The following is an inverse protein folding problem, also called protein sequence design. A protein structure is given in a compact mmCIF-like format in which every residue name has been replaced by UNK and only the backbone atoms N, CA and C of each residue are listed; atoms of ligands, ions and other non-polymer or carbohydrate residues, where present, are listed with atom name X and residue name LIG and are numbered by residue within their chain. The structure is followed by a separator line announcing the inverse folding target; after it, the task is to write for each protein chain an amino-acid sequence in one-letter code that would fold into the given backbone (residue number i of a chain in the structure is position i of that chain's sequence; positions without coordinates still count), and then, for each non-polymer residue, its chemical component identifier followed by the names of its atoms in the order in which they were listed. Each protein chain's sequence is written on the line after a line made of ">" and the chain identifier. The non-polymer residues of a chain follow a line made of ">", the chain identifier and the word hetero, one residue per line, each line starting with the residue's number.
data_IF_612614483640
#
_entry.id   IF_612614483640
#
_cell.length_a   1.000
_cell.length_b   1.000
_cell.length_c   1.000
_cell.angle_alpha   90.00
_cell.angle_beta   90.00
_cell.angle_gamma   90.00
#
_symmetry.space_group_name_H-M   'P 1'
#
loop_
_entity.id
_entity.type
_entity.pdbx_description
1 polymer ?
#
# COMPACT_ATOMS: atom_id res chain seq x y z
N UNK A 1 48.95 -9.22 -41.75
CA UNK A 1 48.30 -7.64 -41.20
C UNK A 1 47.22 -7.33 -41.01
N UNK A 2 45.90 -7.35 -41.53
CA UNK A 2 44.81 -7.14 -41.66
C UNK A 2 43.78 -8.30 -40.59
N UNK A 3 44.20 -9.46 -40.51
CA UNK A 3 43.74 -10.31 -39.74
C UNK A 3 43.98 -9.94 -38.21
N UNK A 4 44.90 -9.27 -37.86
CA UNK A 4 45.47 -9.06 -36.28
C UNK A 4 45.01 -7.86 -36.27
N UNK A 5 44.52 -7.09 -37.36
CA UNK A 5 43.79 -5.67 -37.08
C UNK A 5 42.42 -5.73 -36.54
N UNK A 6 41.86 -6.83 -37.10
CA UNK A 6 40.53 -7.26 -37.12
C UNK A 6 40.54 -8.13 -35.69
N UNK A 7 41.40 -9.14 -35.27
CA UNK A 7 41.34 -9.33 -33.84
C UNK A 7 41.21 -8.52 -32.64
N UNK A 8 42.26 -7.44 -33.02
CA UNK A 8 42.51 -6.26 -31.97
C UNK A 8 40.96 -5.20 -31.45
N UNK A 9 40.44 -4.96 -32.80
CA UNK A 9 39.73 -4.23 -32.94
C UNK A 9 38.29 -4.92 -31.92
N UNK A 10 38.60 -6.31 -32.19
CA UNK A 10 37.42 -7.02 -31.40
C UNK A 10 37.58 -7.36 -30.18
N UNK A 11 38.82 -7.72 -29.75
CA UNK A 11 39.27 -7.51 -27.98
C UNK A 11 38.89 -6.41 -27.37
N UNK A 12 38.76 -5.48 -27.75
CA UNK A 12 38.60 -3.70 -27.45
C UNK A 12 37.31 -3.14 -27.50
N UNK A 13 36.50 -4.12 -28.22
CA UNK A 13 35.24 -3.52 -28.30
C UNK A 13 34.59 -4.60 -27.19
N UNK A 14 34.80 -6.10 -27.17
CA UNK A 14 34.48 -7.05 -26.13
C UNK A 14 34.83 -6.46 -24.75
N UNK A 15 36.20 -5.74 -24.46
CA UNK A 15 36.66 -5.41 -23.15
C UNK A 15 35.87 -4.19 -22.80
N UNK A 16 35.43 -2.93 -23.86
CA UNK A 16 34.55 -2.05 -23.33
C UNK A 16 33.39 -2.21 -22.66
N UNK A 17 32.40 -3.29 -23.85
CA UNK A 17 31.17 -3.92 -23.32
C UNK A 17 31.32 -4.53 -21.99
N UNK A 18 31.90 -5.42 -21.58
CA UNK A 18 32.52 -6.20 -20.55
C UNK A 18 32.51 -4.94 -18.94
N UNK A 19 33.23 -3.94 -19.29
CA UNK A 19 33.40 -3.01 -18.19
C UNK A 19 31.92 -2.22 -18.00
N UNK A 20 31.25 -1.68 -19.16
CA UNK A 20 30.05 -0.80 -19.46
C UNK A 20 28.82 -1.92 -18.64
N UNK A 21 28.85 -3.21 -19.14
CA UNK A 21 27.57 -4.12 -18.54
C UNK A 21 27.49 -3.77 -16.38
N UNK A 22 28.32 -3.93 -15.64
CA UNK A 22 28.29 -3.73 -13.92
C UNK A 22 27.81 -2.07 -13.85
N UNK A 23 27.93 -1.22 -15.05
CA UNK A 23 27.67 0.09 -14.66
C UNK A 23 25.99 0.68 -15.01
N UNK A 24 26.12 -0.50 -16.03
CA UNK A 24 24.33 -0.47 -16.46
C UNK A 24 23.59 -1.53 -15.82
N UNK A 25 24.03 -1.93 -15.26
CA UNK A 25 23.13 -3.22 -13.92
C UNK A 25 23.03 -2.80 -12.93
N UNK A 26 24.14 -1.55 -12.12
CA UNK A 26 23.74 -0.88 -11.34
C UNK A 26 22.90 0.54 -11.52
N UNK A 27 22.77 0.80 -12.62
CA UNK A 27 21.68 2.11 -13.13
C UNK A 27 20.30 1.59 -13.36
N UNK A 28 20.33 0.19 -13.74
CA UNK A 28 18.92 -0.49 -14.28
C UNK A 28 18.52 -0.68 -12.51
N UNK A 29 19.30 -1.19 -11.61
CA UNK A 29 18.86 -1.89 -10.14
C UNK A 29 18.12 -1.11 -9.71
N UNK A 30 19.26 0.60 -10.03
CA UNK A 30 18.85 1.73 -9.24
C UNK A 30 17.23 2.55 -9.44
N UNK A 31 17.15 2.28 -10.74
CA UNK A 31 15.96 2.28 -11.33
C UNK A 31 14.48 1.84 -11.26
N UNK A 32 15.05 0.21 -11.05
CA UNK A 32 13.80 -0.35 -10.45
C UNK A 32 13.53 0.04 -9.13
N UNK A 33 14.44 0.28 -7.98
CA UNK A 33 14.26 0.30 -6.57
C UNK A 33 13.57 2.14 -6.54
N UNK A 34 13.95 2.66 -7.44
CA UNK A 34 13.10 4.11 -7.50
C UNK A 34 11.70 3.94 -8.02
N UNK A 35 11.67 3.14 -9.39
CA UNK A 35 10.39 2.89 -9.58
C UNK A 35 9.71 2.41 -8.83
N UNK A 36 9.93 1.08 -7.72
CA UNK A 36 9.05 0.37 -7.31
C UNK A 36 9.19 1.23 -5.91
N UNK A 37 9.62 1.97 -5.35
CA UNK A 37 9.59 3.27 -4.10
C UNK A 37 8.65 3.93 -4.27
N UNK A 38 8.28 4.52 -5.89
CA UNK A 38 7.68 5.64 -6.25
C UNK A 38 6.18 4.99 -6.24
N UNK A 39 6.18 3.74 -6.80
CA UNK A 39 4.66 3.00 -7.13
C UNK A 39 4.26 2.68 -5.50
N UNK A 40 5.19 2.69 -4.84
CA UNK A 40 4.37 1.70 -3.28
C UNK A 40 4.00 3.61 -3.02
N UNK A 41 4.52 4.48 -2.77
CA UNK A 41 4.02 5.53 -2.49
C UNK A 41 2.63 6.16 -3.01
N UNK A 42 2.71 6.06 -4.51
CA UNK A 42 1.43 6.65 -4.86
C UNK A 42 0.17 5.94 -4.77
N UNK A 43 0.46 4.01 -4.29
CA UNK A 43 -0.24 3.37 -3.86
C UNK A 43 -0.57 3.77 -2.03
N UNK A 44 0.16 4.15 -1.52
CA UNK A 44 -0.35 4.55 -0.14
C UNK A 44 -0.88 5.90 -0.04
N UNK A 45 -0.62 6.71 -1.09
CA UNK A 45 -1.42 7.77 -0.97
C UNK A 45 -2.78 7.91 -1.64
N UNK A 46 -3.08 6.57 -2.27
CA UNK A 46 -4.07 6.28 -3.04
C UNK A 46 -5.03 5.76 -1.89
N UNK A 47 -4.75 5.01 -1.63
CA UNK A 47 -5.00 4.16 -0.20
C UNK A 47 -5.71 5.00 0.98
N UNK A 48 -4.60 6.38 1.35
CA UNK A 48 -4.81 7.83 2.44
C UNK A 48 -6.14 8.35 2.09
N UNK A 49 -6.22 8.60 0.58
CA UNK A 49 -7.08 9.67 0.17
C UNK A 49 -8.89 8.62 0.25
N UNK A 50 -8.04 7.31 -0.06
CA UNK A 50 -9.57 6.67 -0.03
C UNK A 50 -10.34 6.46 1.19
N UNK A 51 -9.49 6.16 2.12
CA UNK A 51 -9.79 6.22 3.58
C UNK A 51 -10.20 7.01 3.98
N UNK A 52 -9.96 8.38 3.94
CA UNK A 52 -10.50 9.50 4.08
C UNK A 52 -11.96 10.22 3.83
N UNK A 53 -11.87 9.61 2.65
CA UNK A 53 -13.14 9.87 1.68
C UNK A 53 -14.32 8.90 2.42
N UNK A 54 -13.78 7.55 2.87
CA UNK A 54 -14.25 6.94 3.34
C UNK A 54 -15.29 6.97 4.58
N UNK A 55 -14.07 7.58 5.46
CA UNK A 55 -14.56 8.56 6.83
C UNK A 55 -15.07 9.37 6.39
N UNK A 56 -15.26 10.13 5.58
CA UNK A 56 -15.75 11.72 5.41
C UNK A 56 -17.76 11.03 4.87
N UNK A 57 -17.72 9.99 4.11
CA UNK A 57 -18.86 9.86 3.71
C UNK A 57 -19.47 9.25 5.19
N UNK A 58 -18.76 8.32 6.37
CA UNK A 58 -19.40 7.11 7.29
C UNK A 58 -19.40 8.53 8.60
N UNK A 59 -18.48 9.43 8.96
CA UNK A 59 -18.64 10.57 10.18
C UNK A 59 -19.90 11.53 9.70
N UNK A 60 -19.11 12.00 9.09
CA UNK A 60 -20.37 13.88 8.93
C UNK A 60 -21.63 12.84 8.26
N UNK A 61 -21.01 11.90 6.82
CA UNK A 61 -22.27 11.72 6.11
C UNK A 61 -23.56 11.33 6.71
N UNK A 62 -23.31 10.06 6.66
CA UNK A 62 -24.52 9.15 8.03
C UNK A 62 -24.46 9.77 8.87
N UNK A 63 -24.13 10.45 9.65
CA UNK A 63 -24.15 11.24 11.42
C UNK A 63 -25.45 11.98 10.75
N UNK A 64 -24.87 12.84 9.76
CA UNK A 64 -26.17 13.83 9.37
C UNK A 64 -27.61 13.85 8.89
N UNK A 65 -26.94 12.12 7.57
CA UNK A 65 -28.35 11.69 7.18
C UNK A 65 -29.33 10.89 8.00
N UNK A 66 -28.72 10.30 8.97
CA UNK A 66 -29.71 9.39 10.14
C UNK A 66 -29.96 10.67 11.03
N UNK A 67 -29.15 11.80 11.32
CA UNK A 67 -29.95 13.13 12.24
C UNK A 67 -30.79 13.51 11.81
N UNK A 68 -30.66 13.96 10.70
CA UNK A 68 -32.10 14.41 9.61
C UNK A 68 -33.54 13.81 9.84
N UNK A 69 -33.26 12.52 9.51
CA UNK A 69 -34.50 11.74 9.78
C UNK A 69 -34.71 11.24 10.92
N UNK A 70 -34.51 11.84 12.42
CA UNK A 70 -34.71 11.40 13.83
C UNK A 70 -36.04 12.73 14.28
N UNK A 71 -35.78 12.44 15.61
CA UNK A 71 -36.68 13.88 16.21
C UNK A 71 -36.17 14.48 16.82
N UNK A 72 -36.26 16.12 16.90
CA UNK A 72 -35.26 16.77 17.38
C UNK A 72 -34.52 16.76 17.90
N UNK A 73 -35.22 16.25 19.47
CA UNK A 73 -34.38 15.53 20.66
C UNK A 73 -33.91 14.78 20.66
N UNK A 74 -33.49 13.68 19.77
CA UNK A 74 -32.70 12.43 19.77
C UNK A 74 -31.69 12.57 18.64
N UNK A 75 -31.21 13.76 17.86
CA UNK A 75 -30.52 13.95 16.92
C UNK A 75 -28.83 13.77 17.42
N UNK A 76 -29.05 14.20 18.44
CA UNK A 76 -27.36 13.74 19.31
C UNK A 76 -27.12 12.56 19.26
N UNK A 77 -28.03 12.09 19.80
CA UNK A 77 -28.30 10.21 20.49
C UNK A 77 -27.44 9.87 19.46
N UNK A 78 -28.35 9.74 18.11
CA UNK A 78 -28.03 9.26 16.76
C UNK A 78 -26.91 9.72 16.38
N UNK A 79 -26.51 10.87 16.27
CA UNK A 79 -25.11 11.24 15.75
C UNK A 79 -23.64 10.50 16.73
N UNK A 80 -24.07 10.28 17.95
CA UNK A 80 -23.28 10.14 18.73
C UNK A 80 -22.91 8.31 18.59
N UNK A 81 -24.03 7.51 18.41
CA UNK A 81 -23.85 6.20 18.19
C UNK A 81 -23.13 5.51 17.00
N UNK A 82 -23.34 6.63 16.07
CA UNK A 82 -22.12 6.73 14.63
C UNK A 82 -21.15 6.62 15.17
N UNK A 83 -20.70 7.78 16.23
CA UNK A 83 -18.93 8.06 16.09
C UNK A 83 -18.45 6.79 16.99
N UNK A 84 -19.61 6.35 17.99
CA UNK A 84 -18.96 5.41 19.04
C UNK A 84 -18.98 4.16 18.31
N UNK A 85 -20.30 3.76 16.88
CA UNK A 85 -19.44 2.98 16.31
C UNK A 85 -18.69 2.69 15.56
N UNK A 86 -18.30 3.71 15.01
CA UNK A 86 -16.91 4.08 14.36
C UNK A 86 -15.95 3.97 15.03
N UNK A 87 -15.74 4.27 15.91
CA UNK A 87 -15.01 3.73 16.93
C UNK A 87 -14.19 2.68 16.85
N UNK A 88 -15.62 2.14 17.97
CA UNK A 88 -15.13 0.50 18.17
C UNK A 88 -14.87 -0.30 16.72
N UNK A 89 -15.29 -0.14 15.86
CA UNK A 89 -15.10 -0.57 14.88
C UNK A 89 -13.48 -0.75 14.52
N UNK A 90 -13.21 0.89 14.02
CA UNK A 90 -11.79 1.01 13.93
C UNK A 90 -11.01 0.15 15.01
N UNK A 91 -11.65 0.04 16.30
CA UNK A 91 -9.95 -0.52 17.30
C UNK A 91 -10.40 -2.54 16.47
N UNK A 92 -11.43 -2.96 17.07
CA UNK A 92 -11.42 -4.15 16.48
C UNK A 92 -10.92 -4.66 15.33
N UNK A 93 -10.97 -3.36 13.82
CA UNK A 93 -10.38 -3.59 12.60
C UNK A 93 -8.76 -3.93 12.97
N UNK A 94 -8.11 -2.82 13.91
CA UNK A 94 -7.05 -2.73 14.10
C UNK A 94 -6.04 -4.49 14.59
N UNK A 95 -7.14 -4.80 16.06
CA UNK A 95 -6.90 -5.63 16.90
C UNK A 95 -7.11 -7.13 15.82
N UNK A 96 -8.12 -7.41 15.17
CA UNK A 96 -8.10 -8.64 14.74
C UNK A 96 -8.60 -8.92 12.89
N UNK A 97 -9.64 -7.73 12.83
CA UNK A 97 -10.11 -7.43 11.25
C UNK A 97 -9.19 -7.56 10.63
N UNK A 98 -7.93 -6.91 10.57
CA UNK A 98 -6.95 -6.91 9.69
C UNK A 98 -6.43 -8.32 9.05
N UNK A 99 -6.77 -9.06 10.42
CA UNK A 99 -5.65 -10.49 10.53
C UNK A 99 -6.65 -10.98 9.91
N UNK A 100 -7.37 -11.39 10.15
CA UNK A 100 -8.57 -12.08 9.62
C UNK A 100 -8.67 -11.78 7.96
N UNK A 101 -8.58 -10.79 7.42
CA UNK A 101 -9.00 -10.11 5.99
C UNK A 101 -7.58 -10.69 4.79
N UNK A 102 -6.17 -10.33 5.42
CA UNK A 102 -5.25 -10.24 4.47
C UNK A 102 -4.10 -11.45 5.54
N UNK A 103 -4.32 -12.10 6.31
CA UNK A 103 -3.32 -13.28 6.69
C UNK A 103 -3.77 -14.34 5.88
N UNK A 104 -2.54 -15.07 5.21
CA UNK A 104 -3.06 -16.56 4.67
C UNK A 104 -4.17 -17.51 5.86
N UNK A 105 -5.30 -18.11 5.13
CA UNK A 105 -5.83 -19.07 6.17
C UNK A 105 -6.93 -19.74 5.04
N UNK A 106 -8.09 -20.87 5.14
CA UNK A 106 -9.04 -20.83 4.79
C UNK A 106 -9.85 -20.05 3.97
N UNK A 107 -10.28 -20.70 2.20
CA UNK A 107 -10.74 -20.25 1.41
C UNK A 107 -11.91 -18.88 1.72
N UNK A 108 -12.08 -18.58 2.75
CA UNK A 108 -13.45 -17.96 3.54
C UNK A 108 -12.91 -16.96 4.27
N UNK A 109 -11.99 -17.06 5.23
CA UNK A 109 -11.16 -16.54 6.19
C UNK A 109 -9.55 -16.24 6.80
N UNK A 110 -9.33 -15.44 6.79
CA UNK A 110 -7.96 -15.61 6.67
C UNK A 110 -7.20 -16.20 8.30
N UNK A 111 -5.85 -16.20 8.94
CA UNK A 111 -5.56 -16.77 10.06
C UNK A 111 -5.25 -15.42 11.20
N UNK A 112 -4.61 -15.63 11.73
CA UNK A 112 -4.72 -15.18 13.15
C UNK A 112 -2.73 -14.44 12.86
N UNK A 113 -2.43 -14.17 12.28
CA UNK A 113 -1.18 -14.11 11.53
C UNK A 113 -0.17 -12.80 11.88
N UNK A 114 -1.87 -11.69 11.55
CA UNK A 114 -0.88 -10.67 11.95
C UNK A 114 -2.24 -9.77 13.03
N UNK A 115 -2.53 -10.60 14.09
CA UNK A 115 -3.37 -10.10 15.20
C UNK A 115 -2.31 -8.99 15.82
N UNK A 116 -3.01 -7.92 15.91
CA UNK A 116 -2.42 -6.82 16.69
C UNK A 116 -1.31 -6.00 15.80
N UNK A 117 -1.52 -6.46 14.26
CA UNK A 117 -0.89 -5.56 13.73
C UNK A 117 0.74 -6.14 13.32
N UNK A 118 0.79 -7.51 14.12
CA UNK A 118 2.11 -7.59 14.11
C UNK A 118 2.95 -8.50 12.59
N UNK A 119 4.04 -7.86 12.28
CA UNK A 119 4.56 -8.28 11.04
C UNK A 119 3.89 -7.22 9.99
N UNK A 120 3.21 -6.51 10.22
CA UNK A 120 2.57 -5.28 9.36
C UNK A 120 4.04 -4.37 8.87
N UNK A 121 4.26 -4.22 7.98
CA UNK A 121 5.00 -3.65 7.14
C UNK A 121 6.78 -3.62 7.23
N UNK A 122 7.15 -5.08 7.56
CA UNK A 122 8.57 -5.57 7.37
C UNK A 122 8.75 -6.18 6.24
#
# INVERSE_FOLDING_TARGET
>A
MRSILVALSGAVVSAAVAQAQPVLDSRLSAVESAARSAQSAGDNAWMLVSAALVLMMTGPGLALFYGGLVRRKNVLGTMMHSFVLMAIVTVLWAFIGYSLVFSEGTGFIGGGHYAFLDGVGT
#
